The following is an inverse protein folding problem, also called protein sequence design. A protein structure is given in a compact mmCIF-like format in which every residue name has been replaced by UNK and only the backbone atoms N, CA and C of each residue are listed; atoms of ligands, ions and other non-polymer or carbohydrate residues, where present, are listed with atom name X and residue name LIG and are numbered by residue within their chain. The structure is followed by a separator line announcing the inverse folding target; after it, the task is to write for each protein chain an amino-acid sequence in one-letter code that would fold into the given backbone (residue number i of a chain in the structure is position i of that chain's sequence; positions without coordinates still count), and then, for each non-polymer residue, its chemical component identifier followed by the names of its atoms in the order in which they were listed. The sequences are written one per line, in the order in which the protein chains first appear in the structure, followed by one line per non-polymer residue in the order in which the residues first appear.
data_IF_423656839016
#
_entry.id   IF_423656839016
#
_cell.length_a   1.000
_cell.length_b   1.000
_cell.length_c   1.000
_cell.angle_alpha   90.00
_cell.angle_beta   90.00
_cell.angle_gamma   90.00
#
_symmetry.space_group_name_H-M   'P 1'
#
loop_
_entity.id
_entity.type
_entity.pdbx_description
1 polymer ?
#
# COMPACT_ATOMS: atom_id res chain seq x y z
N UNK A 1 9.70 72.42 14.14
CA UNK A 1 11.13 73.05 13.71
C UNK A 1 12.23 71.89 14.23
N UNK A 2 13.12 71.75 13.41
CA UNK A 2 14.36 71.22 13.24
C UNK A 2 14.33 69.80 14.45
N UNK A 3 14.83 68.37 13.82
CA UNK A 3 15.93 68.24 12.96
C UNK A 3 17.14 67.79 13.84
N UNK A 4 17.74 66.28 13.65
CA UNK A 4 18.70 65.89 13.84
C UNK A 4 19.47 65.71 14.92
N UNK A 5 20.71 64.60 15.42
CA UNK A 5 21.70 64.26 14.49
C UNK A 5 21.89 62.57 15.23
N UNK A 6 22.57 62.16 13.66
CA UNK A 6 23.47 60.73 13.48
C UNK A 6 24.51 60.60 14.36
N UNK A 7 24.75 59.76 14.53
CA UNK A 7 26.19 59.40 14.42
C UNK A 7 26.66 57.95 14.37
N UNK A 8 27.67 57.64 13.51
CA UNK A 8 27.51 56.93 12.30
C UNK A 8 29.37 56.71 12.55
N UNK A 9 29.79 55.11 13.29
CA UNK A 9 31.48 54.97 13.27
C UNK A 9 31.03 53.67 13.01
N UNK A 10 31.93 52.80 11.97
CA UNK A 10 32.81 52.88 10.92
C UNK A 10 32.64 51.76 10.31
N UNK A 11 33.05 51.32 9.18
CA UNK A 11 33.45 50.03 8.39
C UNK A 11 34.60 49.63 8.73
N UNK A 12 34.61 48.94 8.40
CA UNK A 12 36.14 47.83 7.88
C UNK A 12 36.90 47.84 9.44
N UNK A 13 36.53 46.34 9.98
CA UNK A 13 37.83 46.14 10.77
C UNK A 13 38.16 43.97 10.43
N UNK A 14 38.46 43.25 9.76
CA UNK A 14 38.85 41.99 9.90
C UNK A 14 37.79 40.93 9.18
N UNK A 15 38.00 40.62 7.78
CA UNK A 15 38.32 39.52 7.17
C UNK A 15 38.48 38.27 8.42
N UNK A 16 37.73 37.28 8.07
CA UNK A 16 38.42 35.88 8.26
C UNK A 16 37.46 34.68 7.62
N UNK A 17 38.00 34.59 6.15
CA UNK A 17 37.27 33.55 5.59
C UNK A 17 36.84 32.03 6.28
N UNK A 18 35.46 31.94 6.83
CA UNK A 18 35.11 30.54 6.51
C UNK A 18 34.75 29.77 5.59
N UNK A 19 34.80 28.96 4.50
CA UNK A 19 35.26 28.28 3.53
C UNK A 19 33.93 27.32 3.96
N UNK A 20 33.15 26.89 2.72
CA UNK A 20 32.04 25.89 3.11
C UNK A 20 33.00 24.80 2.82
N UNK A 21 32.38 23.81 4.04
CA UNK A 21 32.75 22.45 3.69
C UNK A 21 32.44 21.67 2.87
N UNK A 22 32.96 21.24 1.37
CA UNK A 22 32.20 20.43 0.56
C UNK A 22 32.56 18.79 1.55
N UNK A 23 31.37 17.84 1.91
CA UNK A 23 31.70 16.52 2.29
C UNK A 23 32.64 15.90 1.04
N UNK A 24 33.90 15.81 1.35
CA UNK A 24 34.76 14.62 0.13
C UNK A 24 33.93 12.85 0.43
N UNK A 25 33.77 12.99 -0.83
CA UNK A 25 33.05 11.88 -1.31
C UNK A 25 34.66 10.46 -1.08
N UNK A 26 34.94 9.36 -0.62
CA UNK A 26 35.88 8.29 -0.48
C UNK A 26 35.45 7.78 -1.34
N UNK A 27 35.50 7.65 -3.39
CA UNK A 27 36.17 5.87 -3.94
C UNK A 27 36.15 5.22 -2.97
N UNK A 28 35.61 3.73 -3.29
CA UNK A 28 36.44 2.54 -3.50
C UNK A 28 35.98 2.30 -4.87
N UNK A 29 37.03 2.05 -5.88
CA UNK A 29 36.64 1.65 -7.23
C UNK A 29 36.68 -0.27 -6.93
N UNK A 30 35.35 -0.33 -7.90
CA UNK A 30 35.73 -1.70 -8.62
C UNK A 30 34.93 -1.21 -10.17
N UNK A 31 35.91 -1.51 -10.98
CA UNK A 31 35.64 -1.06 -12.29
C UNK A 31 35.19 -2.60 -13.16
N UNK A 32 34.29 -2.46 -13.63
CA UNK A 32 33.70 -3.69 -14.81
C UNK A 32 33.34 -2.46 -15.74
N UNK A 33 34.00 -2.93 -17.26
CA UNK A 33 34.06 -1.92 -18.06
C UNK A 33 34.52 -2.93 -19.39
N UNK A 34 34.07 -3.04 -20.64
CA UNK A 34 33.26 -3.93 -21.14
C UNK A 34 33.53 -4.91 -22.36
N UNK A 35 32.98 -5.31 -23.32
CA UNK A 35 32.80 -5.83 -24.82
C UNK A 35 32.57 -7.07 -24.67
N UNK A 36 31.94 -8.24 -25.87
CA UNK A 36 30.90 -7.45 -26.83
C UNK A 36 31.45 -9.00 -27.81
N UNK A 37 30.38 -9.71 -28.32
CA UNK A 37 30.70 -10.51 -29.39
C UNK A 37 31.54 -11.88 -30.12
N UNK A 38 31.43 -12.35 -30.16
CA UNK A 38 31.68 -14.10 -31.66
C UNK A 38 31.22 -15.01 -30.49
N UNK A 39 30.52 -16.39 -31.07
CA UNK A 39 30.50 -17.11 -32.18
C UNK A 39 31.13 -18.45 -31.81
N UNK A 40 30.27 -19.33 -32.09
CA UNK A 40 30.22 -21.17 -32.27
C UNK A 40 31.65 -21.40 -31.64
N UNK A 41 31.25 -22.75 -30.65
CA UNK A 41 31.59 -24.06 -31.63
C UNK A 41 31.22 -24.86 -30.30
N UNK A 42 31.14 -26.58 -30.97
CA UNK A 42 30.76 -27.41 -29.68
C UNK A 42 32.23 -28.07 -29.95
N UNK A 43 32.80 -29.35 -28.83
CA UNK A 43 32.58 -30.63 -28.74
C UNK A 43 32.13 -30.89 -27.75
N UNK A 44 30.79 -32.04 -27.78
CA UNK A 44 30.92 -33.27 -27.45
C UNK A 44 31.49 -33.92 -26.20
N UNK A 45 31.01 -34.35 -25.66
CA UNK A 45 30.91 -35.66 -24.12
C UNK A 45 31.30 -36.99 -24.78
N UNK A 46 31.81 -37.74 -24.54
CA UNK A 46 31.97 -39.03 -24.99
C UNK A 46 32.14 -40.16 -23.90
N UNK A 47 31.26 -40.87 -23.48
CA UNK A 47 31.07 -42.08 -22.77
C UNK A 47 30.50 -42.12 -21.30
N UNK A 48 29.60 -43.16 -21.47
CA UNK A 48 29.15 -44.60 -21.71
C UNK A 48 29.44 -44.98 -20.14
N UNK A 49 28.75 -45.65 -19.23
CA UNK A 49 28.31 -46.72 -19.64
C UNK A 49 26.89 -47.09 -18.35
N UNK A 50 25.41 -48.08 -19.24
CA UNK A 50 25.00 -48.65 -18.74
C UNK A 50 24.01 -49.25 -19.51
N UNK A 51 23.56 -50.18 -20.13
CA UNK A 51 22.52 -51.04 -20.37
C UNK A 51 22.31 -52.16 -20.21
N UNK A 52 20.86 -52.10 -19.75
CA UNK A 52 20.40 -53.78 -20.11
C UNK A 52 19.10 -53.48 -19.77
N UNK A 53 17.98 -54.66 -20.89
CA UNK A 53 16.77 -54.24 -21.26
C UNK A 53 16.26 -55.40 -20.89
N UNK A 54 14.28 -55.00 -20.41
CA UNK A 54 13.63 -55.61 -21.40
C UNK A 54 12.54 -55.60 -20.75
N UNK A 55 11.64 -55.57 -21.83
CA UNK A 55 10.11 -56.47 -21.59
C UNK A 55 9.44 -55.64 -20.58
N UNK A 56 7.92 -55.12 -21.04
CA UNK A 56 6.15 -55.48 -21.42
C UNK A 56 5.32 -54.66 -21.76
N UNK A 57 4.79 -54.82 -22.89
CA UNK A 57 3.63 -53.95 -22.58
C UNK A 57 2.71 -54.47 -21.73
N UNK A 58 1.97 -53.49 -21.54
CA UNK A 58 0.15 -53.30 -20.98
C UNK A 58 -0.14 -52.45 -21.36
N UNK A 59 -1.29 -52.13 -21.94
CA UNK A 59 -2.37 -51.89 -22.70
C UNK A 59 -3.94 -51.18 -21.46
N UNK A 60 -3.97 -49.95 -22.61
CA UNK A 60 -5.03 -49.48 -21.62
C UNK A 60 -5.63 -48.45 -20.66
N UNK A 61 -6.03 -47.71 -19.87
CA UNK A 61 -7.01 -46.94 -21.32
C UNK A 61 -6.93 -45.60 -20.64
N UNK A 62 -7.41 -44.77 -21.98
CA UNK A 62 -7.41 -43.01 -21.54
C UNK A 62 -8.37 -42.67 -19.92
N UNK A 63 -7.69 -41.71 -19.76
CA UNK A 63 -8.69 -40.54 -18.99
C UNK A 63 -7.95 -39.39 -19.45
N UNK A 64 -9.61 -38.98 -20.05
CA UNK A 64 -10.40 -38.28 -20.32
C UNK A 64 -10.09 -36.54 -20.00
N UNK A 65 -9.28 -35.64 -21.30
CA UNK A 65 -9.74 -34.33 -21.13
C UNK A 65 -9.84 -33.62 -20.29
N UNK A 66 -9.51 -32.48 -19.61
CA UNK A 66 -10.35 -31.55 -18.52
C UNK A 66 -11.10 -31.02 -19.55
N UNK A 67 -12.24 -30.82 -19.92
CA UNK A 67 -13.16 -29.75 -20.81
C UNK A 67 -12.52 -28.23 -19.97
N UNK A 68 -12.37 -27.62 -21.22
CA UNK A 68 -12.25 -26.32 -20.86
C UNK A 68 -13.20 -25.09 -19.78
N UNK A 69 -13.40 -25.41 -19.08
CA UNK A 69 -14.07 -24.52 -18.28
C UNK A 69 -14.42 -23.09 -18.72
N UNK A 70 -15.56 -22.89 -19.14
CA UNK A 70 -16.41 -20.87 -19.66
C UNK A 70 -15.54 -20.44 -18.75
N UNK A 71 -14.21 -20.05 -19.27
CA UNK A 71 -14.46 -18.09 -18.71
C UNK A 71 -15.43 -17.45 -18.28
N UNK A 72 -16.48 -17.22 -17.79
CA UNK A 72 -17.45 -16.59 -17.60
C UNK A 72 -17.48 -14.92 -18.48
N UNK A 73 -17.87 -14.40 -18.77
CA UNK A 73 -18.11 -13.11 -19.73
C UNK A 73 -17.01 -12.18 -19.15
N UNK A 74 -15.77 -11.79 -19.22
CA UNK A 74 -15.38 -10.95 -18.63
C UNK A 74 -15.87 -9.64 -18.40
N UNK A 75 -16.34 -9.03 -17.79
CA UNK A 75 -17.37 -7.91 -17.44
C UNK A 75 -16.14 -6.67 -18.38
N UNK A 76 -16.58 -6.26 -19.45
CA UNK A 76 -15.36 -4.71 -19.78
C UNK A 76 -15.82 -3.71 -19.26
N UNK A 77 -15.09 -3.73 -18.07
CA UNK A 77 -14.58 -2.39 -16.48
C UNK A 77 -15.16 -1.01 -17.79
N UNK A 78 -16.02 -0.66 -18.08
CA UNK A 78 -16.27 0.93 -18.42
C UNK A 78 -15.56 1.24 -17.26
N UNK A 79 -14.71 3.05 -17.68
CA UNK A 79 -14.35 3.80 -16.66
C UNK A 79 -15.51 4.22 -16.14
N UNK A 80 -15.80 4.49 -14.50
CA UNK A 80 -16.89 4.89 -14.14
C UNK A 80 -16.90 6.59 -14.21
N UNK A 81 -17.90 7.18 -14.20
CA UNK A 81 -18.06 8.57 -14.20
C UNK A 81 -17.71 9.14 -13.14
N UNK A 82 -16.92 9.87 -13.20
CA UNK A 82 -16.50 10.82 -12.32
C UNK A 82 -17.71 11.93 -11.83
N UNK A 83 -18.09 12.33 -10.73
CA UNK A 83 -17.66 11.88 -9.19
C UNK A 83 -18.52 10.61 -9.22
N UNK A 84 -17.96 9.77 -8.55
CA UNK A 84 -18.67 8.77 -8.06
C UNK A 84 -17.61 8.58 -6.57
N UNK A 85 -18.61 7.56 -5.48
CA UNK A 85 -18.55 7.64 -4.30
C UNK A 85 -17.76 6.03 -3.88
N UNK A 86 -17.19 5.94 -2.85
CA UNK A 86 -16.86 4.69 -2.15
C UNK A 86 -17.19 4.85 -0.90
N UNK A 87 -17.32 3.53 -0.30
CA UNK A 87 -17.24 3.38 1.25
C UNK A 87 -16.58 2.33 2.10
N UNK A 88 -15.73 2.71 3.01
CA UNK A 88 -14.93 1.83 4.07
C UNK A 88 -15.90 1.92 5.13
N UNK A 89 -15.81 0.24 5.64
CA UNK A 89 -16.08 0.35 7.21
C UNK A 89 -15.17 -0.83 7.69
N UNK A 90 -15.00 -0.56 9.24
CA UNK A 90 -14.29 -1.33 10.42
C UNK A 90 -14.68 -1.46 11.60
N UNK A 91 -15.30 -1.83 12.42
CA UNK A 91 -15.63 -2.21 13.37
C UNK A 91 -17.07 -1.29 13.70
N UNK A 92 -16.74 -0.19 14.82
CA UNK A 92 -17.89 1.03 14.60
C UNK A 92 -17.76 2.05 13.56
N UNK A 93 -16.85 2.37 12.83
CA UNK A 93 -16.33 3.10 11.96
C UNK A 93 -16.89 2.93 10.60
N UNK A 94 -17.20 4.13 9.97
CA UNK A 94 -18.45 4.37 8.63
C UNK A 94 -17.66 5.67 7.57
N UNK A 95 -16.34 5.03 6.57
CA UNK A 95 -16.01 6.13 6.14
C UNK A 95 -16.48 5.97 4.39
N UNK A 96 -17.04 7.44 3.92
CA UNK A 96 -17.76 7.43 2.51
C UNK A 96 -16.74 8.62 1.95
N UNK A 97 -15.87 8.38 1.19
CA UNK A 97 -15.10 9.08 -0.05
C UNK A 97 -16.14 9.06 -1.27
N UNK A 98 -15.48 10.73 -1.60
CA UNK A 98 -15.96 11.22 -3.04
C UNK A 98 -14.37 11.40 -3.42
N UNK A 99 -14.53 10.92 -5.09
CA UNK A 99 -13.76 11.08 -5.86
C UNK A 99 -13.99 11.72 -7.07
N UNK A 100 -12.91 12.80 -7.39
CA UNK A 100 -12.98 13.90 -8.45
C UNK A 100 -11.64 13.79 -9.16
N UNK A 101 -12.03 14.18 -10.32
CA UNK A 101 -10.64 14.94 -11.22
C UNK A 101 -10.11 16.09 -10.56
N UNK A 102 -9.34 16.05 -10.16
CA UNK A 102 -7.99 17.03 -9.35
C UNK A 102 -6.24 16.94 -9.45
N UNK A 103 -5.88 17.53 -8.33
CA UNK A 103 -4.66 17.44 -7.82
C UNK A 103 -3.70 16.92 -6.84
N UNK A 104 -4.40 15.82 -6.86
CA UNK A 104 -4.10 14.87 -5.78
C UNK A 104 -4.38 15.05 -3.96
N UNK A 105 -5.10 15.95 -3.60
CA UNK A 105 -5.54 16.62 -2.32
C UNK A 105 -6.31 15.28 -1.96
N UNK A 106 -6.06 14.74 -0.79
CA UNK A 106 -6.81 13.88 0.03
C UNK A 106 -7.09 14.92 1.90
N UNK A 107 -8.88 15.04 1.57
CA UNK A 107 -9.10 15.46 3.07
C UNK A 107 -10.49 14.36 3.49
N UNK A 108 -9.91 14.68 4.81
CA UNK A 108 -10.59 13.90 5.59
C UNK A 108 -11.44 14.84 6.43
N UNK A 109 -12.49 14.60 6.85
CA UNK A 109 -13.80 15.97 7.24
C UNK A 109 -12.93 17.41 7.34
N UNK A 110 -12.78 17.59 6.12
CA UNK A 110 -12.68 18.50 5.66
C UNK A 110 -10.74 19.62 6.16
N UNK A 111 -10.34 18.27 6.57
CA UNK A 111 -8.98 18.54 6.94
C UNK A 111 -8.13 17.95 5.99
N UNK A 112 -6.85 18.73 5.65
CA UNK A 112 -6.27 17.73 4.87
C UNK A 112 -5.43 16.62 6.08
N UNK A 113 -4.72 15.89 4.98
CA UNK A 113 -4.11 14.63 5.64
C UNK A 113 -2.99 15.04 6.65
N UNK A 114 -1.95 15.95 5.71
CA UNK A 114 -0.72 16.44 6.24
C UNK A 114 -0.84 17.13 7.65
N UNK A 115 -1.89 17.69 8.09
CA UNK A 115 -2.37 18.44 8.78
C UNK A 115 -2.76 17.29 10.78
N UNK A 116 -3.04 15.63 10.36
CA UNK A 116 -3.39 14.96 11.39
C UNK A 116 -1.51 15.24 12.03
N UNK A 117 -2.19 15.43 13.04
CA UNK A 117 -1.04 15.19 13.93
C UNK A 117 -0.17 13.63 14.78
N UNK A 118 -1.50 12.72 14.08
CA UNK A 118 -1.21 11.57 14.68
C UNK A 118 -0.25 10.82 13.13
N UNK A 119 1.54 10.76 13.32
CA UNK A 119 1.81 9.53 12.33
C UNK A 119 1.14 8.34 12.12
N UNK A 120 0.87 7.68 12.72
CA UNK A 120 0.84 6.26 12.88
C UNK A 120 -0.88 6.18 12.01
N UNK A 121 -1.86 7.08 11.99
CA UNK A 121 -2.92 7.36 11.37
C UNK A 121 -2.60 8.04 9.69
N UNK A 122 -1.73 9.03 9.76
CA UNK A 122 -1.09 8.99 8.06
C UNK A 122 -0.97 7.89 7.45
N UNK A 123 0.21 6.95 8.34
CA UNK A 123 0.82 6.02 7.29
C UNK A 123 -0.42 5.05 6.59
N UNK A 124 -0.84 5.21 7.94
CA UNK A 124 -2.25 4.11 7.40
C UNK A 124 -2.89 4.28 6.33
N UNK A 125 -3.40 5.57 5.98
CA UNK A 125 -3.98 6.56 4.81
C UNK A 125 -3.59 6.10 3.73
N UNK A 126 -2.15 6.54 4.07
CA UNK A 126 -1.46 6.41 2.79
C UNK A 126 -0.73 5.60 1.98
N UNK A 127 -0.70 4.47 2.77
CA UNK A 127 -0.83 3.21 2.27
C UNK A 127 -0.98 3.04 0.65
N UNK A 128 -2.93 2.65 0.74
CA UNK A 128 -2.73 2.32 -0.80
C UNK A 128 -2.44 3.26 -1.60
N UNK A 129 -2.51 4.44 -1.13
CA UNK A 129 -1.85 5.49 -2.23
C UNK A 129 -0.52 5.15 -2.52
N UNK A 130 0.42 4.86 -2.01
CA UNK A 130 2.09 4.15 -2.03
C UNK A 130 1.75 3.56 -2.96
N UNK A 131 1.29 2.46 -3.02
CA UNK A 131 0.72 1.10 -3.27
C UNK A 131 0.36 1.20 -4.65
N UNK A 132 -0.44 2.13 -5.17
CA UNK A 132 -1.04 2.83 -6.07
C UNK A 132 -0.09 3.57 -6.98
N UNK A 133 0.94 3.95 -6.67
CA UNK A 133 2.42 4.69 -7.45
C UNK A 133 1.55 5.64 -7.46
N UNK A 134 1.92 6.73 -8.57
CA UNK A 134 1.74 8.03 -9.38
C UNK A 134 0.35 8.33 -9.45
N UNK A 135 -0.22 7.29 -10.06
CA UNK A 135 -1.43 7.61 -10.89
C UNK A 135 -2.83 8.32 -10.02
N UNK A 136 -2.62 8.24 -8.47
CA UNK A 136 -3.54 8.74 -7.58
C UNK A 136 -3.61 10.35 -8.10
N UNK A 137 -2.72 11.27 -8.03
CA UNK A 137 -2.08 12.61 -8.02
C UNK A 137 -3.07 13.07 -8.90
N UNK A 138 -3.82 12.40 -9.75
CA UNK A 138 -5.01 13.02 -11.14
C UNK A 138 -6.12 13.49 -10.32
N UNK A 139 -6.50 12.51 -8.92
CA UNK A 139 -7.66 12.70 -8.40
C UNK A 139 -7.54 13.47 -6.81
N UNK A 140 -8.64 14.01 -6.57
CA UNK A 140 -9.10 14.49 -5.38
C UNK A 140 -9.74 13.70 -4.60
N UNK A 141 -9.46 13.35 -3.26
CA UNK A 141 -10.01 12.44 -2.48
C UNK A 141 -10.97 13.36 -1.13
N UNK A 142 -12.19 13.55 -1.18
CA UNK A 142 -12.90 14.15 -0.01
C UNK A 142 -13.63 12.81 0.56
N UNK A 143 -13.11 13.01 2.09
CA UNK A 143 -13.93 11.59 2.90
C UNK A 143 -14.18 12.09 4.14
N UNK A 144 -15.30 11.63 4.13
CA UNK A 144 -16.05 11.49 5.34
C UNK A 144 -16.21 11.07 6.74
N UNK A 145 -15.64 10.61 7.51
CA UNK A 145 -15.99 9.31 8.71
C UNK A 145 -16.49 9.73 9.93
N UNK A 146 -17.03 8.83 10.36
CA UNK A 146 -18.06 8.73 11.57
C UNK A 146 -17.99 7.44 12.48
N UNK A 147 -18.23 7.46 13.77
CA UNK A 147 -17.85 6.59 14.57
C UNK A 147 -16.96 5.98 15.02
N UNK A 148 -16.55 4.99 15.71
CA UNK A 148 -15.88 4.40 15.92
C UNK A 148 -14.60 5.00 16.80
N UNK A 149 -13.33 4.58 16.81
CA UNK A 149 -12.24 5.34 17.39
C UNK A 149 -11.37 5.74 16.13
N UNK A 150 -9.73 6.69 16.20
CA UNK A 150 -9.33 7.00 15.38
C UNK A 150 -8.51 5.99 14.69
N UNK A 151 -8.30 4.50 15.30
CA UNK A 151 -7.42 3.71 14.23
C UNK A 151 -7.96 3.03 13.52
N UNK A 152 -9.73 2.68 13.61
CA UNK A 152 -10.83 2.18 13.36
C UNK A 152 -11.35 2.72 12.48
N UNK A 153 -11.00 4.13 11.98
CA UNK A 153 -10.96 5.67 11.13
C UNK A 153 -10.12 4.99 10.33
N UNK A 154 -8.87 5.06 10.60
CA UNK A 154 -7.90 4.78 9.60
C UNK A 154 -7.72 3.75 9.04
N UNK A 155 -8.20 2.39 9.09
CA UNK A 155 -8.51 1.67 8.56
C UNK A 155 -9.74 1.52 7.58
N UNK A 156 -10.75 1.91 7.94
CA UNK A 156 -11.88 2.19 7.34
C UNK A 156 -11.98 3.56 6.27
N UNK A 157 -11.22 4.76 5.91
CA UNK A 157 -10.81 5.38 5.20
C UNK A 157 -10.07 4.76 4.11
N UNK A 158 -9.16 3.81 4.76
CA UNK A 158 -8.29 3.42 4.24
C UNK A 158 -8.54 2.02 3.14
N UNK A 159 -9.58 1.34 3.60
CA UNK A 159 -10.21 0.67 2.21
C UNK A 159 -10.84 1.74 1.85
N UNK A 160 -11.59 2.65 1.77
CA UNK A 160 -12.64 3.74 0.98
C UNK A 160 -11.59 3.78 0.01
N UNK A 161 -10.49 4.45 -0.05
CA UNK A 161 -9.61 5.13 -0.80
C UNK A 161 -9.01 3.40 -1.32
N UNK A 162 -8.47 2.67 -1.12
CA UNK A 162 -8.21 1.33 -1.74
C UNK A 162 -9.30 1.25 -2.73
N UNK A 163 -10.73 1.00 -2.53
CA UNK A 163 -11.98 0.55 -3.35
C UNK A 163 -12.29 1.57 -4.61
N UNK A 164 -11.68 2.74 -4.21
CA UNK A 164 -11.69 4.16 -5.31
C UNK A 164 -10.64 3.95 -5.94
N UNK A 165 -9.72 3.43 -5.60
CA UNK A 165 -8.82 3.45 -6.74
C UNK A 165 -8.89 2.32 -7.62
N UNK A 166 -9.25 0.93 -7.33
CA UNK A 166 -9.60 -0.43 -8.01
C UNK A 166 -10.43 0.19 -9.12
N UNK A 167 -11.82 1.12 -8.51
CA UNK A 167 -13.13 1.26 -9.37
C UNK A 167 -12.64 2.49 -10.48
N UNK A 168 -11.10 2.92 -10.35
CA UNK A 168 -10.32 3.98 -11.28
C UNK A 168 -9.66 3.17 -12.04
N UNK A 169 -9.28 2.24 -11.91
CA UNK A 169 -7.53 1.80 -12.17
C UNK A 169 -7.64 0.22 -12.98
N UNK A 170 -8.72 -0.52 -12.23
CA UNK A 170 -9.13 -1.49 -12.75
C UNK A 170 -8.48 -2.84 -11.89
N UNK A 171 -8.91 -3.87 -12.33
CA UNK A 171 -8.80 -5.22 -11.69
C UNK A 171 -7.04 -5.35 -11.33
N UNK A 172 -6.03 -4.98 -12.38
CA UNK A 172 -5.05 -5.22 -12.30
C UNK A 172 -4.07 -4.67 -10.79
N UNK A 173 -4.69 -3.75 -10.40
CA UNK A 173 -4.49 -2.80 -8.98
C UNK A 173 -5.03 -3.81 -8.14
N UNK A 174 -6.29 -4.46 -7.97
CA UNK A 174 -7.36 -5.16 -7.11
C UNK A 174 -6.32 -6.10 -6.98
N UNK A 175 -5.73 -7.01 -7.68
CA UNK A 175 -5.02 -7.86 -7.47
C UNK A 175 -3.86 -7.46 -6.40
N UNK A 176 -3.16 -6.69 -6.93
CA UNK A 176 -1.79 -6.13 -5.74
C UNK A 176 -2.24 -5.59 -4.22
N UNK A 177 -3.60 -5.27 -4.17
CA UNK A 177 -4.08 -4.66 -3.16
C UNK A 177 -4.31 -6.50 -2.17
N UNK A 178 -4.73 -7.17 -3.15
CA UNK A 178 -5.12 -8.32 -2.25
C UNK A 178 -4.19 -9.29 -1.60
N UNK A 179 -3.29 -9.33 -2.74
CA UNK A 179 -1.45 -9.98 -2.33
C UNK A 179 -0.73 -9.45 -1.41
N UNK A 180 -1.04 -7.99 -1.21
CA UNK A 180 -0.17 -7.04 -0.03
C UNK A 180 -1.04 -7.43 1.47
N UNK A 181 -2.21 -6.81 0.94
CA UNK A 181 -3.25 -6.67 2.78
C UNK A 181 -4.85 -7.03 1.78
N UNK A 182 -5.84 -8.35 2.85
CA UNK A 182 -6.70 -8.36 2.32
C UNK A 182 -7.93 -7.44 2.62
N UNK A 183 -7.32 -7.00 3.60
CA UNK A 183 -8.86 -5.89 4.18
C UNK A 183 -8.35 -4.32 3.71
N UNK A 184 -7.68 -4.20 2.11
CA UNK A 184 -8.15 -2.89 1.43
C UNK A 184 -9.14 -3.10 0.89
N UNK A 185 -9.99 -4.77 0.35
CA UNK A 185 -10.47 -4.31 -0.48
C UNK A 185 -12.07 -5.32 0.30
N UNK A 186 -11.31 -6.33 1.00
CA UNK A 186 -12.61 -7.04 1.74
C UNK A 186 -12.83 -6.35 3.46
N UNK A 187 -13.98 -6.30 3.78
CA UNK A 187 -14.51 -5.89 4.89
C UNK A 187 -13.90 -6.55 5.79
N UNK A 188 -13.68 -6.23 7.24
CA UNK A 188 -13.09 -7.57 8.37
C UNK A 188 -14.91 -7.04 8.99
N UNK A 189 -15.26 -8.84 9.37
CA UNK A 189 -16.69 -8.56 9.78
C UNK A 189 -16.91 -8.78 11.35
N UNK A 190 -15.78 -8.83 12.03
CA UNK A 190 -15.20 -8.85 13.68
C UNK A 190 -15.92 -7.57 14.22
N UNK A 191 -16.84 -7.97 15.29
CA UNK A 191 -17.48 -7.05 16.41
C UNK A 191 -17.36 -7.23 17.21
N UNK A 192 -17.94 -6.49 18.37
CA UNK A 192 -17.86 -7.04 19.63
C UNK A 192 -19.16 -7.90 20.40
N UNK A 193 -18.55 -9.05 20.86
CA UNK A 193 -19.40 -10.04 21.29
C UNK A 193 -20.20 -9.04 22.57
N UNK A 194 -21.56 -9.38 22.89
CA UNK A 194 -22.44 -8.80 23.97
C UNK A 194 -22.21 -8.97 25.41
N UNK A 195 -22.49 -8.72 26.42
CA UNK A 195 -21.99 -9.24 27.77
C UNK A 195 -22.62 -10.43 28.11
N UNK A 196 -22.20 -11.32 29.00
CA UNK A 196 -22.83 -12.58 29.01
C UNK A 196 -23.22 -12.43 30.88
N UNK A 197 -24.49 -12.95 31.18
CA UNK A 197 -24.16 -13.15 32.50
C UNK A 197 -23.75 -14.47 33.41
N UNK A 198 -23.67 -14.08 34.34
CA UNK A 198 -23.91 -13.98 35.71
C UNK A 198 -22.83 -12.33 36.47
N UNK A 199 -22.24 -11.93 35.43
CA UNK A 199 -21.10 -10.77 35.74
C UNK A 199 -20.70 -10.24 34.78
N UNK A 200 -21.54 -9.01 34.49
CA UNK A 200 -21.84 -8.36 32.84
C UNK A 200 -20.61 -7.05 32.58
N UNK A 201 -19.46 -7.32 33.66
CA UNK A 201 -19.11 -5.67 33.89
C UNK A 201 -17.30 -5.90 32.70
N UNK A 202 -16.66 -7.12 33.17
CA UNK A 202 -15.71 -7.07 32.43
C UNK A 202 -15.54 -7.66 31.16
N UNK A 203 -16.40 -8.40 30.94
CA UNK A 203 -16.33 -8.64 29.30
C UNK A 203 -17.22 -10.08 29.12
N UNK A 204 -17.21 -10.23 27.85
CA UNK A 204 -17.78 -11.98 27.07
C UNK A 204 -17.79 -13.37 28.06
N UNK A 205 -16.38 -12.97 28.40
CA UNK A 205 -16.06 -14.43 28.84
C UNK A 205 -15.25 -15.00 30.02
N UNK A 206 -14.99 -13.58 30.27
CA UNK A 206 -14.47 -13.67 32.18
C UNK A 206 -15.14 -13.91 33.14
N UNK A 207 -14.33 -15.07 33.94
CA UNK A 207 -15.01 -15.29 35.07
C UNK A 207 -14.42 -14.60 36.33
N UNK A 208 -15.17 -14.08 37.58
CA UNK A 208 -14.29 -14.26 38.52
C UNK A 208 -13.68 -15.42 39.21
N UNK A 209 -12.41 -15.32 39.76
CA UNK A 209 -11.66 -16.27 40.18
C UNK A 209 -12.50 -16.95 42.01
N UNK A 210 -12.55 -18.34 41.82
CA UNK A 210 -13.35 -18.70 42.62
C UNK A 210 -12.46 -19.25 43.93
N UNK A 211 -12.40 -18.89 45.37
CA UNK A 211 -11.78 -19.38 46.27
C UNK A 211 -12.54 -21.27 46.57
N UNK A 212 -11.68 -21.94 47.08
CA UNK A 212 -12.57 -23.44 47.37
C UNK A 212 -12.12 -23.76 48.67
N UNK A 213 -11.15 -22.98 49.26
CA UNK A 213 -11.04 -23.05 51.26
C UNK A 213 -11.22 -22.01 51.69
#
# INVERSE_FOLDING_TARGET
MAEKTKANVSKDDLKTKVKPQEPANPEVKKEIKPEAKKAETKPEVKKEVLKQESAQEKKEPAKEAPKPEAKAPEKKHSKPKVPFHTTGKRKKSVARAVIRNGSGKVKVNYRLIENSTNEVFRLRIMEPLVLSGSEWKKYDFQISVRGGGVMGQADAIRQAIARGLVELFGPGLKAKFMEYDRNLIAYDPRRTEPHKPPRSSQGPRRYKQRSKR
#
